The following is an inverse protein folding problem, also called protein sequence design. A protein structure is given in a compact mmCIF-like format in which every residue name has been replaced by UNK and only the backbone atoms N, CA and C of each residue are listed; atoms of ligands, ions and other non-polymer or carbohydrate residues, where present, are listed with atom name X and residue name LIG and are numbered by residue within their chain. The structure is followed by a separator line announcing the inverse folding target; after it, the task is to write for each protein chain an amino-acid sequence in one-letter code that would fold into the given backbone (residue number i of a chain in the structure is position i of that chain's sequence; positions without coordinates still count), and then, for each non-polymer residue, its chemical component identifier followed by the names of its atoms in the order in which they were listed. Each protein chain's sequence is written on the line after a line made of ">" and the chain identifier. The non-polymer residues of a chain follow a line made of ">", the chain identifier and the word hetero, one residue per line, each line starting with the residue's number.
data_IF_796629771863
#
_entry.id   IF_796629771863
#
_cell.length_a   1.000
_cell.length_b   1.000
_cell.length_c   1.000
_cell.angle_alpha   90.00
_cell.angle_beta   90.00
_cell.angle_gamma   90.00
#
_symmetry.space_group_name_H-M   'P 1'
#
loop_
_entity.id
_entity.type
_entity.pdbx_description
1 polymer ?
#
# COMPACT_ATOMS: atom_id res chain seq x y z
N UNK A 1 -53.58 -15.32 3.27
CA UNK A 1 -52.56 -14.57 2.73
C UNK A 1 -51.36 -15.02 2.34
N UNK A 2 -51.04 -14.83 0.80
CA UNK A 2 -49.99 -15.42 0.73
C UNK A 2 -49.09 -13.87 -0.14
N UNK A 3 -47.62 -14.16 1.09
CA UNK A 3 -47.11 -13.40 0.81
C UNK A 3 -46.10 -13.47 -0.26
N UNK A 4 -45.58 -12.38 -0.98
CA UNK A 4 -44.61 -12.20 -2.05
C UNK A 4 -43.76 -12.58 -1.59
N UNK A 5 -42.57 -13.94 -2.38
CA UNK A 5 -41.49 -14.35 -2.11
C UNK A 5 -40.62 -12.96 -2.76
N UNK A 6 -39.17 -12.82 -2.83
CA UNK A 6 -38.22 -12.10 -3.03
C UNK A 6 -36.97 -13.44 -3.57
N UNK A 7 -36.73 -12.87 -4.61
CA UNK A 7 -35.43 -13.61 -5.33
C UNK A 7 -34.05 -13.05 -4.80
N UNK A 8 -33.31 -14.02 -4.50
CA UNK A 8 -31.76 -13.48 -4.42
C UNK A 8 -31.37 -14.02 -5.55
N UNK A 9 -29.48 -13.49 -5.63
CA UNK A 9 -29.03 -14.08 -6.22
C UNK A 9 -27.93 -14.15 -5.20
N UNK A 10 -26.70 -15.19 -5.20
CA UNK A 10 -25.24 -14.93 -4.61
C UNK A 10 -23.91 -15.28 -5.67
N UNK A 11 -23.15 -14.43 -5.14
CA UNK A 11 -22.15 -14.97 -6.11
C UNK A 11 -20.87 -15.51 -4.90
N UNK A 12 -20.79 -16.71 -4.72
CA UNK A 12 -19.84 -17.47 -3.71
C UNK A 12 -18.65 -17.66 -4.56
N UNK A 13 -17.69 -18.07 -3.50
CA UNK A 13 -16.42 -18.85 -4.11
C UNK A 13 -16.35 -19.78 -3.58
N UNK A 14 -15.87 -20.96 -4.62
CA UNK A 14 -16.18 -22.20 -4.40
C UNK A 14 -15.67 -23.22 -2.66
N UNK A 15 -14.80 -22.55 -2.60
CA UNK A 15 -14.44 -22.85 -1.00
C UNK A 15 -15.43 -22.81 0.01
N UNK A 16 -16.20 -21.07 -0.06
CA UNK A 16 -16.87 -20.40 0.63
C UNK A 16 -18.61 -21.16 0.69
N UNK A 17 -18.88 -22.36 -0.86
CA UNK A 17 -20.18 -22.56 -0.51
C UNK A 17 -20.22 -23.34 0.25
N UNK A 18 -19.71 -24.36 0.61
CA UNK A 18 -20.00 -25.19 2.05
C UNK A 18 -20.76 -24.75 2.67
N UNK A 19 -19.85 -24.08 3.76
CA UNK A 19 -20.75 -23.38 4.97
C UNK A 19 -21.72 -22.05 4.53
N UNK A 20 -21.35 -21.45 3.35
CA UNK A 20 -22.65 -21.02 3.30
C UNK A 20 -24.10 -21.63 2.87
N UNK A 21 -23.89 -22.82 2.61
CA UNK A 21 -25.07 -23.43 2.22
C UNK A 21 -25.58 -24.05 3.44
N UNK A 22 -24.62 -24.11 4.67
CA UNK A 22 -25.24 -24.54 6.10
C UNK A 22 -25.87 -23.38 6.96
N UNK A 23 -25.36 -21.97 6.71
CA UNK A 23 -26.15 -21.02 6.93
C UNK A 23 -27.42 -20.67 6.59
N UNK A 24 -27.57 -20.99 5.32
CA UNK A 24 -28.94 -20.97 4.29
C UNK A 24 -30.17 -21.55 4.82
N UNK A 25 -29.27 -22.99 5.54
CA UNK A 25 -29.89 -23.98 5.89
C UNK A 25 -30.62 -23.56 6.87
N UNK A 26 -29.79 -22.89 7.93
CA UNK A 26 -29.99 -22.46 9.58
C UNK A 26 -30.97 -21.25 9.21
N UNK A 27 -30.93 -21.26 8.64
CA UNK A 27 -32.37 -19.72 8.10
C UNK A 27 -33.49 -20.10 7.96
N UNK A 28 -33.63 -21.70 7.32
CA UNK A 28 -34.88 -21.91 6.58
C UNK A 28 -35.14 -21.50 5.21
N UNK A 29 -34.09 -21.24 4.51
CA UNK A 29 -34.23 -21.24 2.93
C UNK A 29 -33.85 -22.32 2.26
N UNK A 30 -35.05 -23.01 1.99
CA UNK A 30 -35.29 -24.50 1.24
C UNK A 30 -35.26 -24.38 -0.37
N UNK A 31 -35.32 -23.18 -0.66
CA UNK A 31 -35.44 -23.41 -2.33
C UNK A 31 -34.05 -22.50 -2.75
N UNK A 32 -32.92 -23.63 -3.00
CA UNK A 32 -31.52 -23.07 -3.62
C UNK A 32 -31.41 -23.56 -5.16
N UNK A 33 -31.35 -22.68 -6.11
CA UNK A 33 -31.28 -23.61 -7.54
C UNK A 33 -29.83 -22.53 -8.07
N UNK A 34 -28.92 -23.64 -8.77
CA UNK A 34 -28.14 -23.28 -8.93
C UNK A 34 -28.05 -22.59 -10.56
N UNK A 35 -28.06 -21.54 -10.85
CA UNK A 35 -28.13 -21.48 -12.37
C UNK A 35 -26.66 -20.93 -13.08
N UNK A 36 -26.31 -22.11 -13.73
CA UNK A 36 -25.04 -22.10 -14.63
C UNK A 36 -24.80 -20.87 -15.81
N UNK A 37 -25.99 -20.11 -16.04
CA UNK A 37 -26.12 -18.76 -17.12
C UNK A 37 -25.59 -17.71 -16.24
N UNK A 38 -25.69 -17.28 -15.41
CA UNK A 38 -25.43 -16.54 -14.59
C UNK A 38 -23.62 -16.32 -14.38
N UNK A 39 -22.99 -16.67 -15.27
CA UNK A 39 -21.28 -16.29 -15.09
C UNK A 39 -20.88 -15.93 -15.88
N UNK A 40 -21.46 -14.59 -15.63
CA UNK A 40 -20.86 -13.29 -16.37
C UNK A 40 -20.73 -12.48 -14.64
N UNK A 41 -19.72 -11.62 -14.24
CA UNK A 41 -19.31 -11.41 -13.04
C UNK A 41 -20.27 -10.16 -12.94
N UNK A 42 -20.79 -9.98 -11.81
CA UNK A 42 -21.81 -8.46 -11.43
C UNK A 42 -20.79 -7.51 -11.79
N UNK A 43 -20.82 -6.33 -12.39
CA UNK A 43 -20.10 -5.14 -12.91
C UNK A 43 -19.12 -4.66 -12.13
N UNK A 44 -19.82 -4.73 -10.43
CA UNK A 44 -18.77 -4.87 -9.40
C UNK A 44 -17.42 -5.52 -8.89
N UNK A 45 -17.71 -6.54 -9.29
CA UNK A 45 -16.77 -7.70 -9.07
C UNK A 45 -15.08 -7.52 -9.16
N UNK A 46 -15.09 -6.69 -10.33
CA UNK A 46 -13.77 -6.39 -10.74
C UNK A 46 -13.29 -5.17 -9.18
N UNK A 47 -14.03 -4.23 -8.83
CA UNK A 47 -13.63 -3.40 -7.48
C UNK A 47 -13.86 -4.27 -6.08
N UNK A 48 -14.79 -5.32 -6.21
CA UNK A 48 -14.71 -6.66 -5.09
C UNK A 48 -12.92 -7.24 -4.52
N UNK A 49 -13.16 -7.34 -6.50
CA UNK A 49 -11.53 -8.68 -6.09
C UNK A 49 -10.53 -7.49 -6.38
N UNK A 50 -10.31 -6.47 -6.56
CA UNK A 50 -9.49 -5.10 -6.18
C UNK A 50 -9.37 -4.52 -4.59
N UNK A 51 -10.55 -4.79 -4.22
CA UNK A 51 -10.50 -4.73 -2.66
C UNK A 51 -10.03 -5.72 -2.00
N UNK A 52 -10.41 -7.29 -2.11
CA UNK A 52 -9.88 -8.40 -1.53
C UNK A 52 -8.21 -8.37 -1.61
N UNK A 53 -7.31 -7.98 -2.93
CA UNK A 53 -6.35 -8.11 -3.01
C UNK A 53 -5.56 -6.73 -2.24
N UNK A 54 -5.93 -5.52 -2.34
CA UNK A 54 -5.49 -4.42 -1.37
C UNK A 54 -5.32 -4.95 0.09
N UNK A 55 -6.90 -5.43 0.69
CA UNK A 55 -6.64 -6.26 1.93
C UNK A 55 -5.63 -6.87 2.04
N UNK A 56 -5.64 -7.69 1.29
CA UNK A 56 -4.37 -8.87 1.82
C UNK A 56 -3.32 -8.56 1.78
N UNK A 57 -2.82 -7.83 0.59
CA UNK A 57 -1.62 -6.75 0.59
C UNK A 57 -1.23 -6.18 2.29
N UNK A 58 -1.79 -5.44 2.60
CA UNK A 58 -2.20 -4.81 3.91
C UNK A 58 -1.90 -5.53 5.39
N UNK A 59 -2.87 -7.09 5.12
CA UNK A 59 -2.96 -7.61 6.39
C UNK A 59 -1.20 -8.52 6.18
N UNK A 60 -0.92 -9.25 5.30
CA UNK A 60 0.33 -9.30 4.76
C UNK A 60 1.37 -8.09 5.52
N UNK A 61 1.34 -6.99 5.00
CA UNK A 61 2.47 -5.85 5.64
C UNK A 61 2.06 -5.90 7.04
N UNK A 62 0.79 -5.57 7.85
CA UNK A 62 0.52 -5.53 9.17
C UNK A 62 0.86 -6.44 9.99
N UNK A 63 0.98 -7.78 9.37
CA UNK A 63 2.06 -9.05 10.21
C UNK A 63 3.16 -8.34 10.58
N UNK A 64 4.35 -7.65 9.77
CA UNK A 64 5.49 -7.99 10.03
C UNK A 64 5.82 -6.06 10.42
N UNK A 65 4.51 -5.36 10.47
CA UNK A 65 4.93 -4.11 10.98
C UNK A 65 5.02 -3.94 13.02
N UNK A 66 5.55 -3.42 13.77
CA UNK A 66 5.50 -3.25 15.15
C UNK A 66 3.83 -3.00 15.57
N UNK A 67 4.10 -3.26 16.86
CA UNK A 67 2.11 -3.34 17.19
C UNK A 67 2.38 -1.57 17.61
N UNK A 68 1.51 -0.58 16.58
CA UNK A 68 1.62 0.53 16.58
C UNK A 68 1.11 0.68 18.12
N UNK A 69 1.17 2.03 18.55
CA UNK A 69 0.39 2.29 20.02
C UNK A 69 -0.35 3.34 19.35
N UNK A 70 -0.78 4.06 18.24
CA UNK A 70 -1.51 4.71 17.66
C UNK A 70 -2.89 4.64 17.11
N UNK A 71 -4.04 4.27 17.77
CA UNK A 71 -5.06 3.73 16.89
C UNK A 71 -5.12 3.92 15.64
N UNK A 72 -5.84 2.42 14.99
CA UNK A 72 -6.42 2.89 13.49
C UNK A 72 -6.95 4.18 12.95
N UNK A 73 -6.24 5.16 12.25
CA UNK A 73 -6.99 6.09 12.30
C UNK A 73 -8.67 5.76 11.12
N UNK A 74 -9.72 5.69 11.97
CA UNK A 74 -10.76 5.37 11.23
C UNK A 74 -10.91 6.32 9.20
N UNK A 75 -11.21 5.98 8.65
CA UNK A 75 -11.70 6.30 6.81
C UNK A 75 -12.68 7.31 7.79
N UNK A 76 -12.46 8.66 6.76
CA UNK A 76 -13.33 9.75 7.06
C UNK A 76 -14.86 9.44 6.45
N UNK A 77 -15.57 9.24 7.49
CA UNK A 77 -17.06 9.29 7.31
C UNK A 77 -17.77 9.68 5.97
N UNK A 78 -18.33 8.77 5.54
CA UNK A 78 -19.08 8.83 4.29
C UNK A 78 -17.93 8.50 2.86
N UNK A 79 -16.79 8.21 2.64
CA UNK A 79 -16.17 7.47 1.36
C UNK A 79 -16.72 6.31 0.86
N UNK A 80 -17.32 6.32 -0.29
CA UNK A 80 -17.68 4.63 -1.35
C UNK A 80 -16.98 4.02 -1.00
N UNK A 81 -16.76 2.60 -1.53
CA UNK A 81 -15.94 1.26 -1.66
C UNK A 81 -14.61 2.49 -2.70
N UNK A 82 -15.11 2.57 -3.75
CA UNK A 82 -14.04 3.29 -4.73
C UNK A 82 -13.43 4.23 -4.11
N UNK A 83 -13.53 5.04 -3.43
CA UNK A 83 -12.88 6.33 -2.60
C UNK A 83 -11.87 5.48 -1.58
N UNK A 84 -11.93 4.67 -0.95
CA UNK A 84 -11.21 3.88 -0.20
C UNK A 84 -10.25 3.49 -0.65
N UNK A 85 -10.64 2.34 -1.84
CA UNK A 85 -9.58 1.81 -2.57
C UNK A 85 -8.59 2.88 -3.43
N UNK A 86 -9.31 3.77 -3.77
CA UNK A 86 -8.10 4.98 -4.30
C UNK A 86 -6.99 5.57 -3.22
N UNK A 87 -7.62 5.88 -2.07
CA UNK A 87 -6.87 5.81 -0.36
C UNK A 87 -5.82 5.16 -0.44
N UNK A 88 -6.15 4.22 -0.57
CA UNK A 88 -5.26 3.07 -0.35
C UNK A 88 -3.80 3.28 -1.24
N UNK A 89 -4.19 3.20 -2.93
CA UNK A 89 -3.34 3.13 -4.03
C UNK A 89 -2.63 4.27 -3.57
N UNK A 90 -2.76 5.76 -3.14
CA UNK A 90 -1.80 6.79 -2.85
C UNK A 90 -1.43 6.57 -1.59
N UNK A 91 -1.95 5.88 -0.75
CA UNK A 91 -0.36 5.72 0.23
C UNK A 91 0.08 4.89 -0.17
N UNK A 92 -0.03 3.08 -0.99
CA UNK A 92 0.91 2.67 -1.31
C UNK A 92 1.98 3.45 -2.07
N UNK A 93 1.51 4.10 -3.23
CA UNK A 93 2.57 4.64 -4.14
C UNK A 93 3.67 5.48 -3.20
N UNK A 94 2.48 6.68 -1.86
CA UNK A 94 3.48 7.63 -1.54
C UNK A 94 4.62 6.74 -0.87
N UNK A 95 4.25 5.26 -0.14
CA UNK A 95 5.34 4.78 0.63
C UNK A 95 6.50 3.87 -0.41
N UNK A 96 5.82 3.40 -1.47
CA UNK A 96 7.11 3.25 -2.58
C UNK A 96 8.13 4.15 -3.02
N UNK A 97 7.48 5.30 -3.46
CA UNK A 97 7.89 6.75 -3.53
C UNK A 97 9.56 6.74 -2.15
N UNK A 98 8.78 6.76 -1.28
CA UNK A 98 9.73 6.99 0.24
C UNK A 98 10.75 6.20 0.04
N UNK A 99 9.89 4.76 0.17
CA UNK A 99 11.08 3.37 0.03
C UNK A 99 12.40 3.51 -0.92
N UNK A 100 12.62 4.00 -2.50
CA UNK A 100 13.02 4.27 -3.24
C UNK A 100 13.87 5.37 -3.16
N UNK A 101 13.46 6.78 -2.47
CA UNK A 101 14.21 8.00 -1.87
C UNK A 101 14.68 7.29 -1.20
N UNK A 102 14.55 6.51 0.29
CA UNK A 102 15.91 5.95 1.11
C UNK A 102 16.87 4.94 0.31
N UNK A 103 16.45 4.08 -0.65
CA UNK A 103 17.17 3.20 -1.19
C UNK A 103 18.31 4.23 -1.71
N UNK A 104 17.82 5.38 -2.45
CA UNK A 104 19.32 6.05 -3.19
C UNK A 104 19.72 6.92 -2.29
N UNK A 105 19.47 7.05 -1.09
CA UNK A 105 20.20 8.01 -0.55
C UNK A 105 21.04 7.34 0.52
N UNK A 106 20.54 5.87 0.61
CA UNK A 106 21.49 4.69 1.59
C UNK A 106 22.55 4.46 0.08
N UNK A 107 22.60 4.38 -0.98
CA UNK A 107 23.49 3.87 -2.19
C UNK A 107 24.35 5.36 -1.92
N UNK A 108 23.66 6.28 -1.90
CA UNK A 108 24.64 7.69 -2.02
C UNK A 108 25.99 7.81 -0.66
N UNK A 109 25.14 7.26 0.84
CA UNK A 109 25.78 7.22 1.52
C UNK A 109 26.95 6.66 1.44
N UNK A 110 27.01 5.34 1.15
CA UNK A 110 27.72 4.06 0.95
C UNK A 110 28.68 4.39 -0.16
N UNK A 111 28.25 5.23 -1.17
CA UNK A 111 29.63 5.67 -1.82
C UNK A 111 30.70 6.65 -1.76
N UNK A 112 29.75 7.74 -0.73
CA UNK A 112 30.39 8.72 0.44
C UNK A 112 31.28 8.13 1.09
N UNK A 113 30.97 6.92 1.76
CA UNK A 113 31.93 6.17 3.04
C UNK A 113 33.36 6.14 2.55
N UNK A 114 33.08 5.50 1.33
CA UNK A 114 34.26 5.16 0.54
C UNK A 114 35.12 6.27 0.47
N UNK A 115 34.94 7.52 0.05
CA UNK A 115 35.77 8.78 -0.22
C UNK A 115 36.05 9.09 1.81
N UNK A 116 35.74 8.76 2.84
CA UNK A 116 36.10 8.67 4.15
C UNK A 116 35.70 10.57 4.76
N UNK A 117 35.88 10.52 5.82
CA UNK A 117 35.29 11.65 6.72
C UNK A 117 36.47 12.80 6.19
N UNK A 118 35.78 13.92 5.06
CA UNK A 118 36.71 15.47 4.90
C UNK A 118 36.01 16.05 6.12
N UNK A 119 36.74 16.18 7.20
CA UNK A 119 36.30 17.52 7.87
C UNK A 119 36.86 18.96 6.95
N UNK A 120 35.73 19.87 7.07
CA UNK A 120 35.89 21.22 6.24
C UNK A 120 37.74 21.87 6.62
N UNK A 121 37.92 21.74 8.11
CA UNK A 121 39.17 21.97 8.53
C UNK A 121 40.57 21.26 7.68
N UNK A 122 40.80 19.99 7.74
CA UNK A 122 41.11 19.21 6.58
C UNK A 122 41.34 19.71 5.09
N UNK A 123 39.82 20.28 4.66
CA UNK A 123 40.08 20.66 3.46
C UNK A 123 40.63 21.96 3.21
N UNK A 124 40.24 23.02 4.36
CA UNK A 124 41.18 24.33 4.11
C UNK A 124 42.90 23.93 4.52
N UNK A 125 43.35 23.06 5.67
CA UNK A 125 44.65 22.94 5.63
C UNK A 125 45.24 22.56 4.17
N UNK A 126 44.57 21.40 3.90
CA UNK A 126 45.11 21.34 2.31
C UNK A 126 45.31 22.23 1.42
N UNK A 127 44.15 23.47 0.95
CA UNK A 127 44.19 24.85 0.29
C UNK A 127 45.40 25.47 0.77
N UNK A 128 45.58 25.83 2.15
CA UNK A 128 46.58 26.72 2.41
C UNK A 128 47.72 26.03 1.94
N UNK A 129 47.95 24.65 1.52
CA UNK A 129 49.43 24.05 1.45
C UNK A 129 49.39 24.00 -0.06
N UNK A 130 48.60 25.08 -0.76
CA UNK A 130 48.80 25.14 -2.45
C UNK A 130 47.94 23.65 -2.77
N UNK A 131 47.57 22.84 -2.23
CA UNK A 131 46.48 21.60 -2.86
C UNK A 131 45.31 21.87 -3.34
N UNK A 132 45.00 21.81 -4.43
CA UNK A 132 43.33 22.35 -4.99
C UNK A 132 42.21 21.47 -4.49
N UNK A 133 42.14 21.02 -3.71
CA UNK A 133 40.73 19.82 -3.48
C UNK A 133 39.40 20.05 -4.26
N UNK A 134 39.46 20.37 -5.24
CA UNK A 134 38.41 20.74 -6.28
C UNK A 134 37.43 20.05 -6.87
N UNK A 135 37.27 18.41 -6.45
CA UNK A 135 36.52 17.12 -7.05
C UNK A 135 35.88 16.63 -5.78
N UNK A 136 36.34 17.05 -4.29
CA UNK A 136 35.89 16.31 -3.24
C UNK A 136 34.60 16.05 -2.25
N UNK A 137 33.59 16.49 -2.89
CA UNK A 137 32.12 17.30 -2.24
C UNK A 137 30.77 17.15 -2.86
N UNK A 138 30.54 16.13 -2.88
CA UNK A 138 29.17 16.40 -3.68
C UNK A 138 27.95 16.84 -3.61
N UNK A 139 27.88 17.74 -2.47
CA UNK A 139 26.93 18.06 -1.89
C UNK A 139 26.82 19.75 -2.09
N UNK A 140 27.58 19.89 -2.87
CA UNK A 140 27.44 21.82 -3.30
C UNK A 140 26.44 22.22 -3.99
N UNK A 141 26.01 21.60 -4.76
CA UNK A 141 24.67 21.86 -5.40
C UNK A 141 23.17 22.06 -5.35
N UNK A 142 22.88 22.12 -3.82
CA UNK A 142 21.39 22.13 -3.29
C UNK A 142 21.60 23.08 -2.19
N UNK A 143 22.77 24.20 -1.55
CA UNK A 143 22.60 25.09 -0.83
C UNK A 143 22.68 26.72 -1.85
N UNK A 144 22.46 26.65 -3.04
CA UNK A 144 22.65 27.77 -4.01
C UNK A 144 21.40 28.57 -4.29
N UNK A 145 20.15 27.49 -4.45
CA UNK A 145 19.05 28.15 -4.31
C UNK A 145 17.89 28.49 -2.93
N UNK A 146 18.62 29.46 -2.65
CA UNK A 146 17.68 30.48 -1.56
C UNK A 146 18.45 31.98 -1.02
N UNK A 147 18.40 32.61 -2.01
CA UNK A 147 18.76 33.94 -1.75
C UNK A 147 17.45 35.02 -3.12
#
# INVERSE_FOLDING_TARGET
>A
MITRMQKYQFWVHHQDLPPFLLDLQSLGILHIEENPALVSPPADWANYQEARKALHFLESKAAFLPASENPPQALPPGKTASQALQWIKDWQNRHKALYQAQQALAEEIEMAEIWGDFSAEKLQALRDAGLQASALCPSQSTMAKEK
#
